data_IF_545816945829
#
_entry.id   IF_545816945829
#
_cell.length_a   1.000
_cell.length_b   1.000
_cell.length_c   1.000
_cell.angle_alpha   90.00
_cell.angle_beta   90.00
_cell.angle_gamma   90.00
#
_symmetry.space_group_name_H-M   'P 1'
#
loop_
_entity.id
_entity.type
_entity.pdbx_description
1 polymer ?
#
# COMPACT_ATOMS: atom_id res chain seq x y z
N UNK A 1 56.82 -0.45 -10.90
CA UNK A 1 56.51 -0.90 -11.78
C UNK A 1 55.55 -2.34 -10.69
N UNK A 2 53.96 -2.14 -11.16
CA UNK A 2 53.12 -2.81 -9.82
C UNK A 2 53.66 -4.66 -10.91
N UNK A 3 53.83 -5.39 -9.82
CA UNK A 3 53.91 -7.11 -10.36
C UNK A 3 53.11 -7.89 -11.22
N UNK A 4 53.20 -8.26 -12.54
CA UNK A 4 51.86 -8.51 -13.09
C UNK A 4 50.88 -9.56 -12.48
N UNK A 5 51.81 -10.23 -11.48
CA UNK A 5 51.05 -11.06 -10.85
C UNK A 5 50.44 -10.74 -9.64
N UNK A 6 50.53 -9.48 -9.03
CA UNK A 6 50.16 -9.09 -8.05
C UNK A 6 48.96 -8.31 -8.76
N UNK A 7 49.03 -7.53 -9.86
CA UNK A 7 47.84 -6.78 -10.07
C UNK A 7 46.35 -7.54 -10.76
N UNK A 8 46.81 -8.89 -11.16
CA UNK A 8 45.79 -10.09 -11.77
C UNK A 8 45.57 -10.49 -10.07
N UNK A 9 46.02 -11.03 -8.92
CA UNK A 9 45.34 -10.88 -7.46
C UNK A 9 44.66 -9.78 -7.23
N UNK A 10 44.64 -8.71 -7.84
CA UNK A 10 43.89 -7.72 -7.55
C UNK A 10 42.49 -7.58 -8.07
N UNK A 11 43.06 -7.91 -9.53
CA UNK A 11 41.61 -7.92 -10.17
C UNK A 11 40.73 -9.11 -9.49
N UNK A 12 41.25 -10.20 -9.42
CA UNK A 12 40.12 -11.47 -9.24
C UNK A 12 39.73 -11.34 -7.65
N UNK A 13 40.69 -10.59 -6.43
CA UNK A 13 39.82 -10.41 -5.45
C UNK A 13 39.02 -9.51 -5.66
N UNK A 14 38.80 -8.15 -6.28
CA UNK A 14 37.56 -7.22 -6.81
C UNK A 14 36.17 -7.83 -7.28
N UNK A 15 36.81 -8.88 -7.99
CA UNK A 15 35.82 -9.88 -8.95
C UNK A 15 35.19 -10.72 -7.77
N UNK A 16 35.47 -11.39 -7.08
CA UNK A 16 35.18 -11.93 -5.71
C UNK A 16 34.48 -11.59 -4.83
N UNK A 17 34.86 -10.30 -4.89
CA UNK A 17 34.04 -9.34 -3.65
C UNK A 17 32.77 -8.52 -4.18
N UNK A 18 33.19 -8.55 -5.56
CA UNK A 18 31.76 -7.57 -6.45
C UNK A 18 30.64 -8.86 -6.58
N UNK A 19 31.03 -9.91 -6.87
CA UNK A 19 30.43 -11.02 -6.80
C UNK A 19 29.03 -11.00 -5.71
N UNK A 20 29.82 -11.37 -4.42
CA UNK A 20 29.46 -11.70 -3.10
C UNK A 20 28.52 -10.40 -3.18
N UNK A 21 29.06 -9.42 -3.38
CA UNK A 21 27.99 -8.21 -2.65
C UNK A 21 26.74 -7.95 -3.37
N UNK A 22 26.64 -8.27 -4.99
CA UNK A 22 25.83 -7.93 -5.98
C UNK A 22 24.64 -9.03 -5.48
N UNK A 23 25.11 -10.40 -5.16
CA UNK A 23 24.55 -11.31 -4.67
C UNK A 23 23.45 -11.01 -3.69
N UNK A 24 24.30 -10.76 -2.63
CA UNK A 24 23.66 -10.44 -1.30
C UNK A 24 22.57 -9.14 -1.40
N UNK A 25 22.99 -8.25 -2.37
CA UNK A 25 21.96 -6.85 -2.52
C UNK A 25 21.00 -7.29 -3.16
N UNK A 26 21.25 -8.32 -4.69
CA UNK A 26 19.89 -8.56 -5.54
C UNK A 26 19.07 -9.65 -4.24
N UNK A 27 19.39 -10.41 -3.69
CA UNK A 27 18.40 -11.53 -2.71
C UNK A 27 17.55 -10.34 -2.05
N UNK A 28 18.22 -9.37 -1.03
CA UNK A 28 17.48 -8.53 -0.39
C UNK A 28 16.41 -7.76 -1.12
N UNK A 29 17.07 -7.15 -2.02
CA UNK A 29 15.86 -6.55 -2.86
C UNK A 29 14.84 -7.02 -3.15
N UNK A 30 14.63 -8.06 -4.08
CA UNK A 30 13.83 -9.35 -4.19
C UNK A 30 12.60 -9.78 -3.07
N UNK A 31 13.25 -10.26 -1.87
CA UNK A 31 12.19 -10.30 -0.94
C UNK A 31 11.52 -9.33 0.14
N UNK A 32 12.38 -7.94 -0.32
CA UNK A 32 11.66 -7.02 0.17
C UNK A 32 10.29 -6.49 -1.00
N UNK A 33 10.55 -6.72 -2.33
CA UNK A 33 9.41 -6.58 -3.35
C UNK A 33 8.50 -7.46 -3.51
N UNK A 34 8.80 -8.87 -3.10
CA UNK A 34 7.76 -9.66 -2.67
C UNK A 34 7.04 -9.67 -1.23
N UNK A 35 7.26 -9.21 -0.76
CA UNK A 35 7.21 -8.84 0.91
C UNK A 35 5.80 -7.56 0.61
N UNK A 36 6.31 -6.61 -0.07
CA UNK A 36 5.45 -5.22 -0.25
C UNK A 36 4.17 -5.84 -1.17
N UNK A 37 4.59 -6.75 -2.12
CA UNK A 37 3.55 -6.83 -2.54
C UNK A 37 2.36 -8.33 -1.85
N UNK A 38 2.86 -8.82 -1.07
CA UNK A 38 1.96 -9.75 -1.00
C UNK A 38 1.57 -8.89 0.77
N UNK A 39 1.82 -8.04 0.90
CA UNK A 39 1.20 -6.92 1.94
C UNK A 39 0.17 -5.96 1.62
N UNK A 40 0.41 -5.72 -0.13
CA UNK A 40 -0.58 -4.83 -0.70
C UNK A 40 -1.88 -5.64 -0.89
N UNK A 41 -1.47 -7.51 -1.50
CA UNK A 41 -2.42 -8.04 -1.58
C UNK A 41 -3.04 -8.77 -0.17
N UNK A 42 -2.59 -9.13 0.59
CA UNK A 42 -3.21 -8.89 1.98
C UNK A 42 -4.10 -8.07 2.30
N UNK A 43 -3.37 -6.44 2.32
CA UNK A 43 -4.61 -5.47 3.08
C UNK A 43 -5.82 -5.20 2.32
N UNK A 44 -5.55 -5.19 0.79
CA UNK A 44 -6.82 -5.37 -0.26
C UNK A 44 -7.92 -6.39 0.52
N UNK A 45 -7.33 -7.81 0.15
CA UNK A 45 -8.19 -8.98 0.73
C UNK A 45 -8.74 -8.75 2.34
N UNK A 46 -7.97 -8.33 2.80
CA UNK A 46 -8.50 -7.90 4.27
C UNK A 46 -9.60 -7.01 4.49
N UNK A 47 -9.03 -5.94 3.78
CA UNK A 47 -10.86 -4.83 3.40
C UNK A 47 -11.68 -5.12 2.54
N UNK A 48 -11.64 -6.13 1.79
CA UNK A 48 -13.14 -6.96 0.88
C UNK A 48 -13.40 -8.25 1.54
N UNK A 49 -12.94 -8.81 2.85
CA UNK A 49 -13.52 -9.38 3.67
C UNK A 49 -14.20 -8.41 4.85
N UNK A 50 -13.61 -7.42 5.06
CA UNK A 50 -14.11 -6.77 5.91
C UNK A 50 -15.50 -6.23 5.49
N UNK A 51 -15.68 -5.70 4.46
CA UNK A 51 -16.53 -4.96 3.23
C UNK A 51 -17.85 -6.05 3.43
N UNK A 52 -17.27 -7.19 3.01
CA UNK A 52 -18.11 -8.42 3.19
C UNK A 52 -18.98 -8.91 4.10
N UNK A 53 -17.98 -8.63 5.42
CA UNK A 53 -18.62 -9.00 6.32
C UNK A 53 -18.88 -8.12 7.49
N UNK A 54 -19.22 -6.65 6.90
CA UNK A 54 -19.82 -6.01 7.61
C UNK A 54 -21.14 -5.35 7.22
N UNK A 55 -22.13 -5.78 8.16
CA UNK A 55 -23.34 -5.57 7.73
C UNK A 55 -24.56 -4.43 8.16
N UNK A 56 -23.19 -3.18 8.50
CA UNK A 56 -23.65 -2.04 8.65
C UNK A 56 -23.21 -1.45 7.64
N UNK A 57 -22.72 -1.69 6.69
CA UNK A 57 -22.01 -0.88 5.49
C UNK A 57 -23.39 -0.62 4.67
N UNK A 58 -24.41 -0.40 5.04
CA UNK A 58 -25.66 0.15 4.38
C UNK A 58 -24.92 1.71 3.95
N UNK A 59 -25.47 1.93 3.00
CA UNK A 59 -25.46 3.34 2.25
C UNK A 59 -26.29 4.16 3.34
N UNK A 60 -25.12 5.23 3.61
CA UNK A 60 -25.76 6.22 4.93
C UNK A 60 -27.29 6.69 4.42
N UNK A 61 -27.82 6.39 5.54
CA UNK A 61 -29.59 6.73 5.67
C UNK A 61 -29.78 8.02 5.09
N UNK A 62 -28.76 8.93 5.56
CA UNK A 62 -28.52 10.55 5.57
C UNK A 62 -28.21 10.85 4.37
N UNK A 63 -27.71 9.89 2.98
CA UNK A 63 -27.12 10.41 1.94
C UNK A 63 -28.45 10.85 0.50
N UNK A 64 -29.64 11.04 1.10
CA UNK A 64 -30.57 11.27 0.12
C UNK A 64 -31.56 12.16 0.90
N UNK A 65 -31.61 12.65 2.17
CA UNK A 65 -31.96 13.41 2.73
C UNK A 65 -31.62 14.99 2.15
N UNK A 66 -31.86 15.19 1.29
CA UNK A 66 -31.89 16.55 1.14
C UNK A 66 -32.34 18.18 1.53
N UNK A 67 -33.55 17.60 2.38
CA UNK A 67 -33.67 19.07 3.03
C UNK A 67 -34.42 18.16 4.56
N UNK A 68 -34.26 19.14 5.28
CA UNK A 68 -34.40 18.86 7.05
C UNK A 68 -36.13 19.16 6.62
N UNK A 69 -36.49 17.96 7.26
CA UNK A 69 -38.40 17.73 7.30
C UNK A 69 -38.78 18.89 7.94
N UNK A 70 -38.02 19.63 9.08
CA UNK A 70 -38.13 20.83 9.93
C UNK A 70 -38.44 22.00 8.95
N UNK A 71 -38.02 22.03 7.98
CA UNK A 71 -38.24 23.32 6.94
C UNK A 71 -39.91 23.27 6.38
N UNK A 72 -39.60 21.84 5.88
CA UNK A 72 -41.54 21.92 5.45
C UNK A 72 -42.65 22.11 6.52
N UNK A 73 -42.56 21.39 7.77
CA UNK A 73 -43.75 22.21 8.34
C UNK A 73 -43.49 23.09 9.00
N UNK A 74 -42.33 24.03 9.12
CA UNK A 74 -42.54 25.51 9.60
C UNK A 74 -43.77 25.82 8.28
N UNK A 75 -43.59 25.59 6.92
CA UNK A 75 -44.54 26.19 5.97
C UNK A 75 -45.38 26.05 6.00
N UNK A 76 -45.97 24.80 6.83
CA UNK A 76 -47.49 24.30 7.02
C UNK A 76 -48.33 24.73 8.70
N UNK A 77 -46.86 25.10 8.85
CA UNK A 77 -47.75 25.15 10.40
C UNK A 77 -47.93 26.89 10.90
N UNK A 78 -47.05 27.89 9.67
CA UNK A 78 -47.21 28.88 10.21
C UNK A 78 -47.75 29.78 8.66
N UNK A 79 -49.34 29.76 8.91
CA UNK A 79 -50.39 30.21 7.88
C UNK A 79 -49.70 32.07 7.63
N UNK A 80 -48.85 32.90 8.64
CA UNK A 80 -48.66 34.07 8.40
C UNK A 80 -47.36 34.23 7.95
N UNK A 81 -46.66 33.39 7.55
CA UNK A 81 -45.55 33.83 6.80
C UNK A 81 -45.66 34.20 5.78
#
# INVERSE_FOLDING_TARGET
MVNNKLWWAIVVAVGVLGYWVGDWQGYSRSQNDVKKAQEVAAQKAAEDAAKAANPFKATNPLEGVESNPFEEAKKVLNPFN
#
